data_IF_639848049297
#
_entry.id   IF_639848049297
#
_cell.length_a   1.000
_cell.length_b   1.000
_cell.length_c   1.000
_cell.angle_alpha   90.00
_cell.angle_beta   90.00
_cell.angle_gamma   90.00
#
_symmetry.space_group_name_H-M   'P 1'
#
loop_
_entity.id
_entity.type
_entity.pdbx_description
1 polymer ?
#
# COMPACT_ATOMS: atom_id res chain seq x y z
N UNK A 1 5.72 4.22 5.14
CA UNK A 1 5.06 5.29 4.69
C UNK A 1 4.21 6.47 6.06
N UNK A 2 4.71 7.72 6.11
CA UNK A 2 4.02 8.27 6.59
C UNK A 2 2.46 8.96 6.44
N UNK A 3 1.35 8.27 6.80
CA UNK A 3 0.52 8.71 6.04
C UNK A 3 -0.46 9.59 6.93
N UNK A 4 -1.20 10.94 6.53
CA UNK A 4 -2.37 11.94 7.41
C UNK A 4 -3.66 11.26 6.54
N UNK A 5 -4.15 10.47 7.44
CA UNK A 5 -5.56 10.72 7.19
C UNK A 5 -6.72 10.75 8.06
N UNK A 6 -7.94 11.48 7.56
CA UNK A 6 -9.17 11.85 8.18
C UNK A 6 -9.48 10.99 8.65
N UNK A 7 -10.37 10.89 10.03
CA UNK A 7 -11.13 9.93 10.88
C UNK A 7 -12.48 10.77 10.22
N UNK A 8 -13.56 9.84 10.47
CA UNK A 8 -14.73 10.21 9.92
C UNK A 8 -15.28 11.27 10.38
N UNK A 9 -15.32 12.02 11.32
CA UNK A 9 -15.11 12.87 11.91
C UNK A 9 -14.58 14.40 10.95
N UNK A 10 -13.50 14.15 10.70
CA UNK A 10 -12.27 15.07 9.78
C UNK A 10 -11.12 15.37 10.69
N UNK A 11 -10.61 14.83 11.67
CA UNK A 11 -9.60 15.17 11.94
C UNK A 11 -8.80 14.27 11.40
N UNK A 12 -7.53 14.53 11.71
CA UNK A 12 -6.40 14.20 11.03
C UNK A 12 -5.65 13.34 12.23
N UNK A 13 -5.03 12.49 11.64
CA UNK A 13 -4.52 11.18 12.27
C UNK A 13 -3.35 10.38 11.33
N UNK A 14 -1.95 10.49 12.01
CA UNK A 14 -0.78 10.63 11.37
C UNK A 14 -0.57 8.69 11.55
N UNK A 15 -0.56 7.76 10.41
CA UNK A 15 -0.42 6.37 10.55
C UNK A 15 1.16 6.12 10.03
N UNK A 16 1.91 5.16 10.53
CA UNK A 16 2.96 4.80 9.66
C UNK A 16 2.50 3.33 9.40
N UNK A 17 2.88 3.25 8.02
CA UNK A 17 2.16 1.84 6.89
C UNK A 17 3.38 1.51 6.87
N UNK A 18 3.63 0.38 6.78
CA UNK A 18 5.33 -0.26 6.54
C UNK A 18 4.74 -1.93 5.22
N UNK A 19 4.98 -1.58 3.83
CA UNK A 19 4.56 -3.12 2.98
C UNK A 19 5.92 -3.57 2.46
N UNK A 20 5.78 -4.37 2.49
CA UNK A 20 6.44 -5.97 1.99
C UNK A 20 5.86 -6.57 0.63
N UNK A 21 6.34 -6.46 -0.61
CA UNK A 21 5.71 -6.86 -1.49
C UNK A 21 6.53 -8.23 -1.97
N UNK A 22 5.63 -9.10 -1.98
CA UNK A 22 6.17 -10.48 -2.37
C UNK A 22 6.15 -10.84 -3.83
N UNK A 23 7.41 -11.53 -4.46
CA UNK A 23 7.15 -11.77 -5.54
C UNK A 23 7.89 -12.90 -6.08
N UNK A 24 7.47 -13.68 -6.45
CA UNK A 24 8.00 -15.30 -6.88
C UNK A 24 9.48 -15.90 -7.07
N UNK A 25 10.16 -14.47 -7.72
CA UNK A 25 11.36 -14.51 -8.66
C UNK A 25 12.00 -13.08 -8.44
N UNK A 26 13.39 -13.13 -8.74
CA UNK A 26 14.05 -11.84 -8.75
C UNK A 26 14.05 -11.20 -9.85
N UNK A 27 13.51 -11.27 -11.09
CA UNK A 27 12.94 -10.61 -11.97
C UNK A 27 11.88 -9.66 -11.53
N UNK A 28 11.28 -10.45 -10.89
CA UNK A 28 10.21 -9.43 -10.73
C UNK A 28 10.50 -8.45 -9.81
N UNK A 29 11.15 -8.72 -8.62
CA UNK A 29 11.95 -7.57 -7.85
C UNK A 29 12.82 -6.53 -8.47
N UNK A 30 13.65 -7.00 -9.63
CA UNK A 30 14.23 -6.15 -10.48
C UNK A 30 13.73 -5.28 -10.80
N UNK A 31 12.24 -5.45 -11.60
CA UNK A 31 11.14 -4.67 -12.13
C UNK A 31 10.09 -3.73 -11.59
N UNK A 32 10.50 -4.04 -9.80
CA UNK A 32 9.64 -3.40 -9.36
C UNK A 32 10.50 -2.36 -8.47
N UNK A 33 11.80 -2.78 -8.69
CA UNK A 33 13.22 -1.80 -8.22
C UNK A 33 12.80 -0.31 -9.33
N UNK A 34 13.09 -0.80 -10.35
CA UNK A 34 12.48 -0.17 -11.80
C UNK A 34 11.75 1.24 -11.59
N UNK A 35 10.66 0.63 -11.11
CA UNK A 35 9.59 1.30 -11.42
C UNK A 35 9.33 2.05 -9.80
N UNK A 36 10.27 2.15 -8.53
CA UNK A 36 9.47 2.25 -7.92
C UNK A 36 9.13 3.23 -6.91
N UNK A 37 9.52 4.23 -7.50
CA UNK A 37 9.32 5.84 -7.31
C UNK A 37 7.87 6.28 -8.17
N UNK A 38 7.71 5.35 -8.94
CA UNK A 38 5.99 5.60 -9.33
C UNK A 38 5.09 4.66 -9.04
N UNK A 39 5.53 3.16 -8.16
CA UNK A 39 4.55 2.53 -7.36
C UNK A 39 4.54 3.32 -6.19
N UNK A 40 5.75 3.90 -5.50
CA UNK A 40 5.40 4.53 -3.87
C UNK A 40 4.74 5.46 -4.13
N UNK A 41 4.63 6.71 -5.17
CA UNK A 41 3.56 7.18 -5.15
C UNK A 41 1.88 6.98 -5.78
N UNK A 42 1.93 5.85 -6.04
CA UNK A 42 0.34 5.35 -6.14
C UNK A 42 0.19 4.38 -5.19
N UNK A 43 1.00 3.84 -4.21
CA UNK A 43 0.76 3.04 -2.90
C UNK A 43 0.18 4.81 -1.89
N UNK A 44 0.76 5.76 -1.56
CA UNK A 44 0.45 6.90 -1.14
C UNK A 44 -0.65 7.56 -1.07
N UNK A 45 -1.41 7.56 -2.44
CA UNK A 45 -2.02 8.15 -3.15
C UNK A 45 -3.43 6.84 -2.88
N UNK A 46 -3.19 6.37 -2.84
CA UNK A 46 -4.54 5.30 -2.41
C UNK A 46 -5.02 4.94 -0.92
N UNK A 47 -3.56 5.02 -0.02
CA UNK A 47 -3.44 5.22 1.06
C UNK A 47 -4.48 6.37 1.56
N UNK A 48 -3.95 7.43 0.94
CA UNK A 48 -4.61 8.74 1.20
C UNK A 48 -6.60 9.18 1.36
N UNK A 49 -6.67 8.31 0.21
CA UNK A 49 -8.33 7.81 -0.30
C UNK A 49 -8.51 7.44 1.06
N UNK A 50 -8.00 7.21 2.08
CA UNK A 50 -8.91 6.21 2.96
C UNK A 50 -9.12 6.70 4.32
N UNK A 51 -10.36 6.87 4.78
CA UNK A 51 -10.48 7.00 6.57
C UNK A 51 -9.01 6.30 7.23
N UNK A 52 -9.01 7.01 8.00
CA UNK A 52 -8.19 6.43 9.41
C UNK A 52 -9.03 4.51 9.68
N UNK A 53 -10.21 5.28 10.28
CA UNK A 53 -10.43 3.80 10.56
C UNK A 53 -10.78 2.55 9.27
N UNK A 54 -10.71 3.12 8.05
CA UNK A 54 -10.87 1.88 7.12
C UNK A 54 -9.39 1.67 6.90
N UNK A 55 -8.47 2.26 7.37
CA UNK A 55 -6.98 1.72 7.20
C UNK A 55 -6.82 0.57 8.45
N UNK A 56 -7.32 0.91 9.72
CA UNK A 56 -6.82 -0.32 10.95
C UNK A 56 -8.19 -1.17 11.21
N UNK A 57 -9.03 -1.34 9.55
CA UNK A 57 -10.10 -2.39 10.05
C UNK A 57 -9.43 -3.67 9.65
N UNK A 58 -9.80 -4.47 10.69
CA UNK A 58 -9.05 -5.78 10.06
C UNK A 58 -9.49 -6.55 8.80
N UNK A 59 -11.43 -6.41 8.56
CA UNK A 59 -12.25 -6.67 7.89
C UNK A 59 -12.18 -6.05 6.15
N UNK A 60 -11.42 -5.09 6.46
CA UNK A 60 -11.00 -4.56 5.16
C UNK A 60 -9.49 -4.74 4.30
N UNK A 61 -8.86 -5.62 5.23
CA UNK A 61 -7.65 -5.36 5.08
C UNK A 61 -7.13 -6.36 3.97
N UNK A 62 -7.79 -7.58 3.65
CA UNK A 62 -8.11 -8.22 2.96
C UNK A 62 -8.15 -7.18 1.00
N UNK A 63 -9.15 -7.16 1.42
CA UNK A 63 -9.67 -5.60 -0.12
C UNK A 63 -8.48 -4.78 0.05
N UNK A 64 -8.02 -4.11 0.64
CA UNK A 64 -6.91 -3.86 0.22
C UNK A 64 -5.65 -4.07 0.00
N UNK A 65 -4.51 -5.23 0.19
CA UNK A 65 -4.04 -5.99 0.00
C UNK A 65 -4.43 -6.11 -1.65
N UNK A 66 -5.61 -6.44 -1.87
CA UNK A 66 -6.35 -7.04 -3.53
C UNK A 66 -5.86 -5.72 -4.22
N UNK A 67 -6.17 -4.47 -3.58
CA UNK A 67 -6.28 -2.85 -4.29
C UNK A 67 -4.94 -2.90 -4.42
N UNK A 68 -4.18 -3.03 -3.83
CA UNK A 68 -2.77 -2.97 -3.57
C UNK A 68 -1.53 -3.43 -4.88
N UNK A 69 -2.17 -4.60 -5.05
CA UNK A 69 -1.64 -5.47 -5.71
C UNK A 69 -2.13 -5.51 -6.97
N UNK A 70 -3.10 -4.86 -6.96
CA UNK A 70 -3.97 -4.68 -8.60
C UNK A 70 -2.34 -3.17 -9.17
N UNK A 71 -2.78 -2.78 -8.22
CA UNK A 71 -2.17 -1.09 -8.71
C UNK A 71 -0.82 -1.06 -8.46
N UNK A 72 0.05 -2.20 -7.88
CA UNK A 72 1.20 -2.26 -8.26
C UNK A 72 1.13 -3.13 -9.69
N UNK A 73 0.87 -4.04 -9.96
CA UNK A 73 1.03 -4.79 -10.81
C UNK A 73 0.98 -4.11 -12.36
N UNK A 74 -0.16 -2.75 -11.87
CA UNK A 74 -0.58 -2.15 -13.40
C UNK A 74 0.82 -1.28 -13.50
N UNK A 75 1.82 -1.35 -12.89
CA UNK A 75 3.28 -0.88 -13.52
C UNK A 75 4.18 -2.00 -13.58
N UNK A 76 4.07 -3.10 -14.01
CA UNK A 76 4.86 -4.55 -14.57
C UNK A 76 4.50 -5.13 -15.49
N UNK A 77 5.07 -5.16 -16.30
CA UNK A 77 4.86 -5.54 -17.48
C UNK A 77 5.01 -6.94 -17.74
N UNK A 78 6.21 -7.53 -17.20
CA UNK A 78 6.71 -9.16 -17.49
C UNK A 78 6.23 -9.99 -16.37
N UNK A 79 6.68 -9.12 -15.15
CA UNK A 79 6.69 -10.33 -14.03
C UNK A 79 5.57 -9.29 -13.08
N UNK A 80 4.56 -9.70 -12.02
CA UNK A 80 3.69 -9.82 -11.27
C UNK A 80 4.02 -9.97 -9.84
N UNK A 81 3.77 -8.62 -9.00
CA UNK A 81 3.39 -9.08 -7.65
C UNK A 81 2.83 -10.08 -7.00
N UNK A 82 3.15 -11.30 -6.40
CA UNK A 82 2.25 -12.06 -5.65
C UNK A 82 1.19 -12.00 -4.75
N UNK A 83 1.95 -10.93 -3.69
CA UNK A 83 1.23 -10.28 -2.78
C UNK A 83 1.78 -9.24 -2.19
N UNK A 84 0.72 -8.44 -0.74
CA UNK A 84 1.92 -8.00 0.03
C UNK A 84 1.11 -8.59 0.79
N UNK A 85 2.58 -7.70 2.02
CA UNK A 85 2.32 -8.04 3.57
C UNK A 85 2.36 -6.15 4.08
N UNK A 86 1.66 -6.05 4.61
CA UNK A 86 1.27 -4.99 5.15
C UNK A 86 0.83 -4.66 7.04
N UNK A 87 1.68 -3.79 7.39
CA UNK A 87 1.10 -3.28 8.76
C UNK A 87 1.15 -1.91 9.01
N UNK A 88 0.23 -1.58 10.21
CA UNK A 88 0.10 0.06 10.01
C UNK A 88 0.47 0.31 11.82
N UNK A 89 0.64 1.25 12.15
CA UNK A 89 1.03 1.64 13.18
C UNK A 89 0.50 3.36 13.39
N UNK A 90 -0.12 3.66 14.67
CA UNK A 90 -0.86 5.30 14.96
C UNK A 90 0.38 5.65 15.49
N UNK A 91 0.43 6.82 14.87
CA UNK A 91 1.71 7.80 15.07
C UNK A 91 0.98 9.08 15.35
N UNK A 92 1.70 10.24 16.22
CA UNK A 92 0.98 10.79 16.68
C UNK A 92 0.90 11.96 15.87
#
# INVERSE_FOLDING_TARGET
FWVENKDVDGHSHFLICIFSIVCDNVQAEQEIDQHLLVIRDAIYFYLRQKTFEAILDAKQAETMKKDLVYTINNYLTRYKAKDILFESYIGQ
#
